data_IF_184664766009
#
_entry.id   IF_184664766009
#
_cell.length_a   1.000
_cell.length_b   1.000
_cell.length_c   1.000
_cell.angle_alpha   90.00
_cell.angle_beta   90.00
_cell.angle_gamma   90.00
#
_symmetry.space_group_name_H-M   'P 1'
#
loop_
_entity.id
_entity.type
_entity.pdbx_description
1 polymer ?
#
# COMPACT_ATOMS: atom_id res chain seq x y z
N UNK A 1 4.50 13.52 -5.91
CA UNK A 1 4.32 12.04 -6.82
C UNK A 1 4.49 10.77 -6.18
N UNK A 2 5.43 10.59 -4.98
CA UNK A 2 5.73 9.64 -4.81
C UNK A 2 4.40 8.80 -4.03
N UNK A 3 3.44 9.22 -3.14
CA UNK A 3 2.04 8.87 -2.95
C UNK A 3 1.43 8.37 -3.82
N UNK A 4 1.13 9.16 -4.77
CA UNK A 4 0.53 8.79 -6.58
C UNK A 4 0.91 7.59 -6.59
N UNK A 5 2.23 6.95 -6.74
CA UNK A 5 3.01 5.88 -7.20
C UNK A 5 2.18 4.77 -6.68
N UNK A 6 2.23 4.87 -5.32
CA UNK A 6 1.87 4.01 -3.96
C UNK A 6 0.35 3.73 -4.04
N UNK A 7 -0.45 4.50 -4.31
CA UNK A 7 -1.74 4.58 -4.42
C UNK A 7 -2.32 3.77 -5.97
N UNK A 8 -1.87 4.02 -6.86
CA UNK A 8 -1.82 3.24 -8.24
C UNK A 8 -1.40 1.93 -8.14
N UNK A 9 -0.22 1.35 -7.15
CA UNK A 9 0.44 -0.22 -7.10
C UNK A 9 -0.88 -0.56 -6.07
N UNK A 10 -0.70 -0.01 -4.85
CA UNK A 10 -2.16 -0.28 -4.26
C UNK A 10 -3.37 -0.91 -5.28
N UNK A 11 -3.93 0.33 -5.62
CA UNK A 11 -5.24 -0.33 -6.84
C UNK A 11 -4.56 -1.26 -7.51
N UNK A 12 -3.77 -1.28 -8.19
CA UNK A 12 -3.03 -2.51 -9.35
C UNK A 12 -3.54 -3.99 -8.26
N UNK A 13 -2.56 -3.94 -7.15
CA UNK A 13 -2.47 -5.41 -6.68
C UNK A 13 -3.65 -5.73 -5.82
N UNK A 14 -5.15 -4.94 -5.76
CA UNK A 14 -6.30 -5.38 -5.69
C UNK A 14 -7.17 -6.11 -6.89
N UNK A 15 -6.74 -5.06 -7.87
CA UNK A 15 -7.44 -5.16 -9.38
C UNK A 15 -7.63 -7.04 -9.43
N UNK A 16 -6.29 -7.41 -9.73
CA UNK A 16 -5.85 -8.55 -9.84
C UNK A 16 -6.68 -9.40 -8.91
N UNK A 17 -6.57 -9.70 -7.74
CA UNK A 17 -7.08 -10.82 -6.96
C UNK A 17 -8.46 -10.48 -7.12
N UNK A 18 -9.34 -9.43 -7.34
CA UNK A 18 -10.46 -9.07 -8.16
C UNK A 18 -11.33 -10.12 -8.96
N UNK A 19 -10.20 -9.91 -10.09
CA UNK A 19 -10.66 -10.31 -11.42
C UNK A 19 -10.14 -11.61 -11.43
N UNK A 20 -9.60 -11.98 -10.72
CA UNK A 20 -9.14 -13.43 -10.64
C UNK A 20 -10.36 -14.12 -9.72
N UNK A 21 -10.98 -13.71 -8.94
CA UNK A 21 -12.50 -14.54 -7.75
C UNK A 21 -13.63 -14.32 -8.72
N UNK A 22 -13.55 -13.59 -9.68
CA UNK A 22 -14.85 -13.89 -10.22
C UNK A 22 -14.92 -14.62 -11.94
N UNK A 23 -13.37 -15.05 -11.70
CA UNK A 23 -13.41 -15.86 -12.96
C UNK A 23 -13.09 -17.24 -12.66
N UNK A 24 -13.51 -17.13 -11.21
CA UNK A 24 -13.82 -18.99 -10.65
C UNK A 24 -14.99 -19.60 -10.45
N UNK A 25 -15.38 -20.32 -11.41
CA UNK A 25 -16.34 -20.92 -11.41
C UNK A 25 -16.83 -22.23 -9.84
N UNK A 26 -15.55 -22.71 -9.61
CA UNK A 26 -15.75 -23.76 -8.49
C UNK A 26 -14.75 -22.74 -7.38
N UNK A 27 -15.14 -22.72 -6.13
CA UNK A 27 -14.30 -22.21 -4.88
C UNK A 27 -13.42 -23.72 -4.82
N UNK A 28 -11.66 -23.74 -5.21
CA UNK A 28 -11.05 -24.60 -4.69
C UNK A 28 -10.28 -23.75 -3.76
N UNK A 29 -9.86 -24.54 -2.69
CA UNK A 29 -9.09 -24.30 -1.06
C UNK A 29 -8.28 -23.84 -1.64
N UNK A 30 -6.98 -24.24 -2.34
CA UNK A 30 -6.15 -23.52 -2.70
C UNK A 30 -6.51 -22.37 -3.71
N UNK A 31 -7.15 -22.11 -4.09
CA UNK A 31 -7.72 -21.01 -4.65
C UNK A 31 -7.59 -19.61 -3.37
N UNK A 32 -8.67 -20.24 -2.33
CA UNK A 32 -8.80 -19.15 -1.29
C UNK A 32 -7.58 -19.02 -0.64
N UNK A 33 -7.12 -20.02 -0.34
CA UNK A 33 -5.21 -19.81 0.18
C UNK A 33 -4.47 -18.99 -0.52
N UNK A 34 -4.40 -19.04 -1.69
CA UNK A 34 -3.71 -18.12 -2.12
C UNK A 34 -4.28 -16.41 -2.69
N UNK A 35 -5.77 -16.49 -2.80
CA UNK A 35 -6.39 -15.18 -2.52
C UNK A 35 -6.13 -14.35 -1.14
N UNK A 36 -6.09 -15.20 -0.13
CA UNK A 36 -5.87 -14.69 1.26
C UNK A 36 -4.56 -14.33 1.46
N UNK A 37 -3.36 -15.39 0.95
CA UNK A 37 -2.15 -14.86 0.97
C UNK A 37 -1.74 -13.44 0.17
N UNK A 38 -2.47 -13.14 -0.77
CA UNK A 38 -2.00 -12.12 -1.64
C UNK A 38 -2.83 -11.26 -0.90
N UNK A 39 -4.23 -10.87 -0.10
CA UNK A 39 -4.69 -9.93 0.27
C UNK A 39 -3.45 -9.33 1.85
N UNK A 40 -3.04 -10.24 2.32
CA UNK A 40 -2.17 -10.18 3.53
C UNK A 40 -0.81 -9.50 2.99
N UNK A 41 -0.53 -10.04 1.99
CA UNK A 41 0.73 -9.46 1.12
C UNK A 41 0.48 -7.43 0.69
N UNK A 42 -0.76 -7.35 0.36
CA UNK A 42 -0.79 -6.33 0.26
C UNK A 42 -1.32 -5.17 1.52
N UNK A 43 -1.81 -5.74 2.51
CA UNK A 43 -2.04 -5.36 3.87
C UNK A 43 -0.41 -4.50 4.12
N UNK A 44 0.39 -6.09 4.26
CA UNK A 44 1.85 -5.50 4.41
C UNK A 44 2.47 -4.58 3.94
N UNK A 45 2.37 -4.73 2.49
CA UNK A 45 3.45 -3.68 1.82
C UNK A 45 2.81 -2.28 1.90
N UNK A 46 1.10 -2.19 1.96
CA UNK A 46 0.54 -0.86 2.39
C UNK A 46 1.41 -0.59 3.65
N UNK A 47 1.41 -1.00 4.91
CA UNK A 47 1.75 -0.94 5.90
C UNK A 47 3.24 0.08 5.77
N UNK A 48 4.17 -0.93 5.35
CA UNK A 48 5.27 -0.73 4.89
C UNK A 48 5.77 0.97 4.28
N UNK A 49 4.66 0.76 3.30
CA UNK A 49 4.57 2.24 2.14
C UNK A 49 4.09 3.37 3.20
N UNK A 50 3.36 3.28 4.32
CA UNK A 50 2.76 4.13 5.01
C UNK A 50 4.27 4.32 6.28
N UNK A 51 4.69 3.61 6.65
CA UNK A 51 5.74 4.06 7.96
C UNK A 51 6.85 4.23 6.93
N UNK A 52 7.33 4.12 5.49
CA UNK A 52 8.37 4.89 5.25
C UNK A 52 7.63 6.02 4.90
N UNK A 53 6.63 6.56 4.52
CA UNK A 53 6.27 7.71 4.02
C UNK A 53 5.74 8.31 5.12
N UNK A 54 5.53 7.76 6.38
CA UNK A 54 5.28 8.39 7.88
C UNK A 54 6.78 9.32 8.62
N UNK A 55 7.75 7.78 8.41
CA UNK A 55 9.15 7.71 8.99
C UNK A 55 10.11 9.37 8.49
N UNK A 56 9.70 9.52 6.77
CA UNK A 56 10.65 10.72 5.87
C UNK A 56 9.68 11.76 6.83
N UNK A 57 8.21 12.33 6.74
CA UNK A 57 7.77 13.25 7.52
C UNK A 57 8.23 13.35 9.15
N UNK A 58 8.98 12.32 9.65
CA UNK A 58 9.35 12.30 11.23
C UNK A 58 10.75 13.14 11.21
N UNK A 59 11.21 11.87 9.82
CA UNK A 59 12.74 12.38 9.75
C UNK A 59 13.51 13.84 9.41
N UNK A 60 12.23 14.71 8.72
CA UNK A 60 12.29 15.99 8.66
C UNK A 60 12.19 16.58 10.04
N UNK A 61 12.68 17.43 10.16
CA UNK A 61 11.93 18.13 11.72
C UNK A 61 10.93 18.93 11.44
N UNK A 62 10.27 19.47 11.75
CA UNK A 62 9.83 20.76 11.52
C UNK A 62 10.65 21.68 11.70
N UNK A 63 11.44 22.56 10.64
CA UNK A 63 12.01 23.52 10.73
C UNK A 63 10.92 24.22 11.66
N UNK A 64 12.45 24.73 13.01
CA UNK A 64 12.00 25.55 13.71
C UNK A 64 11.38 26.93 12.51
N UNK A 65 10.41 27.19 13.18
CA UNK A 65 10.19 28.70 13.53
C UNK A 65 10.90 29.60 13.37
N UNK A 66 10.90 30.90 13.02
CA UNK A 66 11.86 32.44 13.28
C UNK A 66 13.22 31.96 13.40
N UNK A 67 13.47 33.35 12.25
CA UNK A 67 14.51 34.04 12.69
C UNK A 67 15.05 34.60 11.26
N UNK A 68 14.43 35.34 10.22
CA UNK A 68 15.43 36.49 9.80
C UNK A 68 14.07 37.07 9.15
N UNK A 69 13.60 38.27 9.86
CA UNK A 69 12.64 39.23 8.67
C UNK A 69 14.41 40.26 8.24
N UNK A 70 14.35 40.37 6.58
CA UNK A 70 15.26 40.88 6.61
C UNK A 70 14.60 41.02 4.75
#
# INVERSE_FOLDING_TARGET
MINTIYIIVFWILILFPILYVIMIKHWNIKVVAVFIGRILLSIVFFLNGMYVGLQRNWAEPPMKQNGISL
#
